data_IF_328394963793
#
_entry.id   IF_328394963793
#
_cell.length_a   1.000
_cell.length_b   1.000
_cell.length_c   1.000
_cell.angle_alpha   90.00
_cell.angle_beta   90.00
_cell.angle_gamma   90.00
#
_symmetry.space_group_name_H-M   'P 1'
#
loop_
_entity.id
_entity.type
_entity.pdbx_description
1 polymer ?
#
# COMPACT_ATOMS: atom_id res chain seq x y z
N UNK A 1 -5.72 -4.76 11.05
CA UNK A 1 -6.13 -3.60 11.48
C UNK A 1 -6.87 -3.87 12.49
N UNK A 2 -7.59 -4.82 12.89
CA UNK A 2 -9.05 -4.96 13.59
C UNK A 2 -8.53 -4.87 14.90
N UNK A 3 -7.19 -5.37 15.83
CA UNK A 3 -6.84 -4.73 17.11
C UNK A 3 -6.42 -3.99 17.32
N UNK A 4 -6.43 -2.80 16.39
CA UNK A 4 -6.23 -1.47 16.88
C UNK A 4 -7.00 -0.78 17.66
N UNK A 5 -6.43 0.03 18.61
CA UNK A 5 -7.23 0.72 19.53
C UNK A 5 -7.26 2.60 18.87
N UNK A 6 -8.00 3.61 19.61
CA UNK A 6 -8.58 4.71 19.03
C UNK A 6 -7.39 5.85 18.70
N UNK A 7 -6.28 5.23 19.05
CA UNK A 7 -5.21 6.03 18.85
C UNK A 7 -4.59 6.53 17.07
N UNK A 8 -4.85 7.44 17.21
CA UNK A 8 -4.44 7.49 15.17
C UNK A 8 -2.74 6.62 15.11
N UNK A 9 -2.47 5.77 13.66
CA UNK A 9 -1.70 4.80 13.66
C UNK A 9 -0.93 5.31 12.68
N UNK A 10 0.23 5.03 12.18
CA UNK A 10 0.81 4.88 10.66
C UNK A 10 1.40 3.59 11.15
N UNK A 11 1.30 3.38 9.57
CA UNK A 11 1.40 1.42 9.21
C UNK A 11 2.61 1.69 8.15
N UNK A 12 3.52 1.16 8.38
CA UNK A 12 4.62 0.98 7.39
C UNK A 12 4.48 -0.58 6.53
N UNK A 13 3.79 -0.46 5.34
CA UNK A 13 3.70 -1.72 4.49
C UNK A 13 4.76 -2.34 3.44
N UNK A 14 5.45 -2.75 3.95
CA UNK A 14 6.34 -3.25 3.20
C UNK A 14 6.07 -4.12 1.98
N UNK A 15 5.73 -4.33 0.53
CA UNK A 15 5.43 -4.88 -0.50
C UNK A 15 6.41 -5.44 -1.33
N UNK A 16 7.06 -6.76 -0.97
CA UNK A 16 8.10 -7.39 -1.97
C UNK A 16 7.51 -7.83 -3.09
N UNK A 17 6.64 -7.79 -3.62
CA UNK A 17 6.38 -8.25 -5.09
C UNK A 17 5.56 -7.11 -5.48
N UNK A 18 6.50 -6.71 -6.67
CA UNK A 18 5.49 -5.40 -7.46
C UNK A 18 4.84 -5.47 -8.85
N UNK A 19 3.38 -5.63 -8.27
CA UNK A 19 2.14 -5.83 -9.50
C UNK A 19 3.13 -5.20 -10.62
N UNK A 20 3.59 -4.00 -10.85
CA UNK A 20 5.11 -3.44 -11.86
C UNK A 20 6.01 -4.52 -12.02
N UNK A 21 6.38 -4.11 -13.58
CA UNK A 21 7.33 -4.69 -14.12
C UNK A 21 7.12 -5.26 -15.25
N UNK A 22 8.38 -5.36 -15.73
CA UNK A 22 8.72 -5.81 -17.42
C UNK A 22 7.33 -7.14 -17.81
N UNK A 23 7.48 -7.45 -18.79
CA UNK A 23 6.61 -8.37 -19.52
C UNK A 23 7.48 -9.54 -19.56
N UNK A 24 6.79 -10.81 -18.99
CA UNK A 24 7.90 -12.08 -19.41
C UNK A 24 8.63 -11.94 -20.57
N UNK A 25 10.17 -11.94 -20.87
CA UNK A 25 9.96 -12.20 -22.28
C UNK A 25 10.64 -13.75 -22.31
N UNK A 26 10.82 -14.74 -21.52
CA UNK A 26 11.22 -16.29 -21.57
C UNK A 26 9.76 -16.90 -20.70
N UNK A 27 9.66 -18.12 -20.84
CA UNK A 27 8.51 -18.53 -19.81
C UNK A 27 9.37 -18.53 -18.20
N UNK A 28 10.77 -19.04 -18.38
CA UNK A 28 11.22 -18.75 -16.95
C UNK A 28 11.19 -17.91 -15.84
N UNK A 29 10.32 -16.38 -16.51
CA UNK A 29 10.05 -15.44 -16.14
C UNK A 29 8.59 -15.03 -15.70
N UNK A 30 7.86 -16.16 -16.13
CA UNK A 30 6.38 -16.32 -16.29
C UNK A 30 6.17 -17.32 -14.52
N UNK A 31 7.39 -17.68 -14.19
CA UNK A 31 6.78 -18.04 -12.42
C UNK A 31 6.93 -17.11 -11.88
N UNK A 32 7.77 -15.96 -12.03
CA UNK A 32 8.49 -14.91 -10.97
C UNK A 32 6.92 -13.68 -11.72
N UNK A 33 6.47 -13.62 -12.74
CA UNK A 33 5.33 -12.89 -12.70
C UNK A 33 4.35 -13.14 -12.02
N UNK A 34 3.73 -14.74 -12.21
CA UNK A 34 2.43 -15.28 -11.25
C UNK A 34 2.59 -14.56 -10.06
N UNK A 35 3.49 -15.07 -9.21
CA UNK A 35 3.90 -14.59 -7.66
C UNK A 35 4.04 -12.74 -7.55
N UNK A 36 4.25 -12.13 -8.60
CA UNK A 36 4.00 -10.36 -8.19
C UNK A 36 2.28 -10.15 -8.47
N UNK A 37 1.98 -11.06 -9.19
CA UNK A 37 0.43 -10.32 -9.72
C UNK A 37 -0.47 -11.51 -8.24
N UNK A 38 -0.29 -12.56 -7.60
CA UNK A 38 -0.35 -12.87 -6.84
C UNK A 38 -0.59 -12.16 -5.50
N UNK A 39 0.91 -12.16 -4.97
CA UNK A 39 1.34 -11.42 -3.80
C UNK A 39 0.59 -9.62 -3.30
N UNK A 40 0.99 -8.95 -5.04
CA UNK A 40 0.58 -7.79 -4.93
C UNK A 40 -0.87 -7.85 -5.26
N UNK A 41 -1.47 -8.76 -5.42
CA UNK A 41 -3.38 -8.89 -4.99
C UNK A 41 -3.85 -8.82 -4.36
N UNK A 42 -3.34 -9.57 -3.13
CA UNK A 42 -3.72 -10.18 -2.20
C UNK A 42 -3.62 -8.52 -0.89
N UNK A 43 -2.63 -7.83 -0.86
CA UNK A 43 -1.95 -6.76 -0.46
C UNK A 43 -3.30 -5.66 -1.18
N UNK A 44 -3.64 -5.86 -1.84
CA UNK A 44 -4.52 -4.62 -2.69
C UNK A 44 -5.74 -4.71 -1.63
N UNK A 45 -6.33 -6.55 -2.04
CA UNK A 45 -7.75 -6.66 -1.53
C UNK A 45 -7.65 -6.34 -0.04
N UNK A 46 -6.90 -6.45 0.94
CA UNK A 46 -6.51 -6.32 2.12
C UNK A 46 -6.80 -4.91 2.39
N UNK A 47 -6.41 -3.49 1.58
CA UNK A 47 -6.10 -2.23 1.42
C UNK A 47 -7.88 -1.81 1.08
N UNK A 48 -8.11 -2.08 -0.34
CA UNK A 48 -9.58 -2.00 -0.37
C UNK A 48 -10.83 -2.09 0.37
N UNK A 49 -10.61 -3.45 1.08
CA UNK A 49 -10.76 -3.67 2.44
C UNK A 49 -11.59 -2.89 3.04
N UNK A 50 -10.52 -2.57 3.83
CA UNK A 50 -9.86 -1.51 5.23
C UNK A 50 -10.80 -0.41 4.57
N UNK A 51 -10.39 0.07 3.26
CA UNK A 51 -11.04 1.56 2.73
C UNK A 51 -12.73 1.65 2.46
N UNK A 52 -13.25 0.18 2.25
CA UNK A 52 -14.70 0.08 2.27
C UNK A 52 -15.38 0.47 3.64
N UNK A 53 -14.39 -0.45 4.50
CA UNK A 53 -15.27 -0.77 6.10
C UNK A 53 -14.87 1.45 6.41
N UNK A 54 -14.49 1.48 6.12
CA UNK A 54 -13.84 3.38 6.86
C UNK A 54 -14.99 4.15 5.94
N UNK A 55 -15.34 3.67 4.73
CA UNK A 55 -15.95 4.30 4.31
C UNK A 55 -17.81 3.80 4.58
N UNK A 56 -17.71 2.96 4.32
CA UNK A 56 -19.48 2.53 5.36
C UNK A 56 -19.91 3.39 6.40
N UNK A 57 -18.70 3.19 7.70
CA UNK A 57 -18.78 3.42 8.87
C UNK A 57 -19.08 5.38 8.27
N UNK A 58 -18.28 5.69 8.03
CA UNK A 58 -18.36 7.14 7.91
C UNK A 58 -19.59 7.73 7.08
N UNK A 59 -20.11 6.82 6.16
CA UNK A 59 -21.49 7.08 6.00
C UNK A 59 -22.63 6.76 6.55
N UNK A 60 -22.24 6.15 7.68
CA UNK A 60 -23.03 5.49 8.48
C UNK A 60 -23.20 6.92 9.65
N UNK A 61 -22.30 7.67 10.02
CA UNK A 61 -22.11 8.69 10.68
C UNK A 61 -22.69 9.81 10.72
N UNK A 62 -22.44 10.08 8.97
CA UNK A 62 -23.25 10.92 8.07
C UNK A 62 -24.93 10.57 8.18
N UNK A 63 -25.04 9.69 7.90
CA UNK A 63 -26.90 8.55 8.15
C UNK A 63 -27.66 9.03 9.32
N UNK A 64 -26.69 8.65 10.50
CA UNK A 64 -27.18 9.23 12.19
C UNK A 64 -27.65 10.44 12.09
N UNK A 65 -26.46 11.65 11.43
CA UNK A 65 -27.08 12.83 12.13
C UNK A 65 -28.51 13.49 11.13
N UNK A 66 -28.76 12.65 10.43
CA UNK A 66 -30.23 12.90 9.57
C UNK A 66 -31.40 12.25 9.88
N UNK A 67 -31.55 11.10 10.74
CA UNK A 67 -32.35 9.85 11.37
C UNK A 67 -33.13 11.31 12.40
N UNK A 68 -34.20 10.79 13.20
CA UNK A 68 -35.14 10.90 14.14
C UNK A 68 -34.50 10.28 15.45
N UNK A 69 -34.86 10.85 16.30
CA UNK A 69 -34.29 10.30 17.63
C UNK A 69 -34.71 8.64 18.05
N UNK A 70 -35.87 8.59 17.79
CA UNK A 70 -36.05 7.30 17.54
C UNK A 70 -35.43 6.02 17.40
N UNK A 71 -34.94 6.29 15.97
CA UNK A 71 -33.74 5.38 15.07
C UNK A 71 -32.51 5.50 15.93
N UNK A 72 -32.13 6.60 16.53
CA UNK A 72 -30.34 6.85 16.98
C UNK A 72 -29.76 5.48 17.75
N UNK A 73 -31.30 4.45 18.50
CA UNK A 73 -30.24 3.42 19.52
C UNK A 73 -30.82 2.31 18.40
N UNK A 74 -31.36 1.74 17.37
CA UNK A 74 -31.36 0.99 16.14
C UNK A 74 -30.08 0.17 16.26
N UNK A 75 -30.14 -0.91 16.37
CA UNK A 75 -29.44 -2.37 16.15
C UNK A 75 -28.25 -2.07 15.11
N UNK A 76 -29.16 -2.06 13.72
CA UNK A 76 -28.75 -1.65 12.64
C UNK A 76 -27.54 -0.88 12.66
N UNK A 77 -28.02 0.43 13.36
CA UNK A 77 -27.34 1.78 13.19
C UNK A 77 -25.97 1.64 14.06
N UNK A 78 -26.03 1.12 15.12
CA UNK A 78 -24.92 0.97 16.05
C UNK A 78 -24.21 -0.19 15.11
N UNK A 79 -24.57 -1.36 14.83
CA UNK A 79 -23.64 -2.27 14.12
C UNK A 79 -22.70 -1.26 13.25
N UNK A 80 -23.58 -0.23 12.11
CA UNK A 80 -22.81 0.43 10.80
C UNK A 80 -21.83 1.42 11.72
N UNK A 81 -22.14 2.11 12.65
CA UNK A 81 -21.14 3.17 13.17
C UNK A 81 -20.00 2.43 14.31
N UNK A 82 -20.35 0.84 14.51
CA UNK A 82 -19.23 -0.07 15.22
C UNK A 82 -18.05 -0.53 14.29
N UNK A 83 -18.66 -0.11 13.10
CA UNK A 83 -17.59 -1.02 11.94
C UNK A 83 -16.04 -0.74 12.16
N UNK A 84 -15.27 -1.23 12.66
CA UNK A 84 -13.59 -1.28 12.51
C UNK A 84 -12.60 -1.27 11.35
N UNK A 85 -11.43 -0.88 11.49
CA UNK A 85 -11.20 0.27 12.52
C UNK A 85 -11.69 1.52 12.60
N UNK A 86 -11.80 1.70 14.09
CA UNK A 86 -12.62 3.29 14.57
C UNK A 86 -11.25 4.33 14.52
N UNK A 87 -9.79 4.14 14.59
CA UNK A 87 -9.59 5.06 14.99
C UNK A 87 -8.83 6.18 13.66
N UNK A 88 -7.86 6.47 13.14
CA UNK A 88 -7.33 7.45 12.37
C UNK A 88 -6.16 6.34 12.04
N UNK A 89 -5.69 6.11 10.51
CA UNK A 89 -5.05 5.46 10.07
C UNK A 89 -3.77 5.85 8.91
N UNK A 90 -3.32 5.75 8.58
CA UNK A 90 -2.14 6.48 7.99
C UNK A 90 -1.29 5.37 7.50
N UNK A 91 -1.39 4.85 6.11
CA UNK A 91 -1.37 3.36 5.68
C UNK A 91 -0.01 4.12 4.52
N UNK A 92 1.65 3.69 4.80
CA UNK A 92 2.63 3.98 3.82
C UNK A 92 3.04 3.28 3.09
N UNK A 93 2.75 2.70 2.09
CA UNK A 93 3.64 1.78 1.52
C UNK A 93 4.50 1.65 0.40
N UNK A 94 5.79 0.73 1.16
CA UNK A 94 7.08 0.65 0.60
C UNK A 94 6.90 -0.49 -0.62
N UNK A 95 6.73 -0.27 -1.55
CA UNK A 95 6.93 -0.91 -2.57
C UNK A 95 8.54 -1.48 -3.00
N UNK A 96 8.77 -2.54 -2.85
CA UNK A 96 10.75 -2.85 -3.43
C UNK A 96 10.29 -3.25 -4.71
N UNK A 97 11.17 -2.28 -5.43
CA UNK A 97 11.61 -2.39 -6.91
C UNK A 97 12.51 -3.27 -7.06
N UNK A 98 12.96 -4.18 -8.06
CA UNK A 98 13.89 -5.30 -8.02
C UNK A 98 14.76 -4.32 -9.56
N UNK A 99 15.91 -4.51 -9.07
CA UNK A 99 16.71 -4.79 -10.52
C UNK A 99 16.93 -6.31 -10.97
N UNK A 100 16.96 -6.37 -12.41
CA UNK A 100 16.32 -7.74 -13.40
C UNK A 100 16.72 -9.36 -13.38
N UNK A 101 17.97 -9.50 -11.86
CA UNK A 101 18.27 -11.02 -11.28
C UNK A 101 18.08 -11.63 -10.53
N UNK A 102 16.45 -11.35 -10.14
CA UNK A 102 15.89 -12.38 -9.63
C UNK A 102 14.80 -13.14 -10.19
N UNK A 103 14.93 -14.42 -10.69
CA UNK A 103 14.18 -15.41 -11.14
C UNK A 103 13.36 -15.79 -10.38
N UNK A 104 12.53 -17.25 -10.97
CA UNK A 104 11.63 -17.27 -10.31
C UNK A 104 11.72 -17.89 -8.66
N UNK A 105 13.13 -18.08 -7.80
CA UNK A 105 13.43 -18.23 -6.78
C UNK A 105 13.45 -17.54 -6.23
N UNK A 106 12.85 -16.18 -6.34
CA UNK A 106 12.84 -14.71 -5.09
C UNK A 106 11.99 -14.79 -3.69
N UNK A 107 10.97 -16.13 -3.77
CA UNK A 107 10.65 -16.78 -2.47
C UNK A 107 11.33 -17.03 -1.63
N UNK A 108 12.52 -17.87 -1.89
CA UNK A 108 13.13 -19.08 -1.45
C UNK A 108 14.97 -18.64 -1.39
N UNK A 109 15.39 -17.43 -2.13
CA UNK A 109 16.64 -17.28 -2.41
C UNK A 109 17.14 -16.58 -1.17
N UNK A 110 17.84 -17.19 -0.37
CA UNK A 110 18.59 -16.08 0.88
C UNK A 110 19.98 -16.17 0.82
N UNK A 111 20.74 -16.12 -0.41
CA UNK A 111 22.22 -16.18 -0.32
C UNK A 111 22.67 -14.77 0.42
N UNK A 112 23.79 -14.77 1.01
CA UNK A 112 24.65 -13.41 1.45
C UNK A 112 24.55 -12.33 0.47
N UNK A 113 25.02 -12.97 -0.80
CA UNK A 113 24.82 -11.24 -1.57
C UNK A 113 23.21 -10.96 -2.20
N UNK A 114 22.56 -11.61 -2.09
CA UNK A 114 20.97 -11.42 -2.53
C UNK A 114 20.73 -10.36 -0.98
N UNK A 115 20.57 -10.83 0.01
CA UNK A 115 19.99 -10.10 1.09
C UNK A 115 21.01 -9.13 1.13
N UNK A 116 22.05 -8.67 0.79
CA UNK A 116 23.52 -7.51 1.23
C UNK A 116 22.36 -6.86 -0.41
N UNK A 117 22.26 -6.94 -1.15
CA UNK A 117 21.79 -6.32 -2.60
C UNK A 117 20.12 -5.72 -1.78
N UNK A 118 19.10 -6.37 -1.60
CA UNK A 118 18.07 -6.07 -0.81
C UNK A 118 18.21 -5.47 0.23
N UNK A 119 19.08 -5.45 1.18
CA UNK A 119 19.12 -4.69 2.36
C UNK A 119 19.74 -2.90 1.66
N UNK A 120 20.61 -2.54 1.00
CA UNK A 120 20.81 -1.86 -0.11
C UNK A 120 20.06 -1.22 -0.41
N UNK A 121 19.39 -1.63 -1.24
CA UNK A 121 17.80 -1.43 -2.18
C UNK A 121 17.17 -0.89 -1.12
N UNK A 122 16.71 -1.87 -0.52
CA UNK A 122 15.52 -1.34 0.58
C UNK A 122 15.78 -0.32 1.52
N UNK A 123 17.08 0.24 1.83
CA UNK A 123 17.52 1.41 2.58
C UNK A 123 17.11 2.35 1.78
N UNK A 124 18.34 2.48 0.60
CA UNK A 124 17.84 3.31 -0.55
C UNK A 124 16.40 4.00 -0.79
N UNK A 125 15.45 3.07 -0.84
CA UNK A 125 14.02 3.53 -1.12
C UNK A 125 13.43 3.97 -0.11
N UNK A 126 13.74 3.23 0.92
CA UNK A 126 12.83 3.82 2.41
C UNK A 126 13.87 5.86 2.56
N UNK A 127 14.68 5.88 2.34
CA UNK A 127 15.90 7.12 2.13
C UNK A 127 15.03 7.91 1.29
N UNK A 128 15.07 7.57 -0.39
CA UNK A 128 14.39 8.16 -0.84
C UNK A 128 12.87 8.57 -0.06
N UNK A 129 12.10 7.58 0.19
CA UNK A 129 10.74 8.01 0.76
C UNK A 129 10.67 9.16 1.37
N UNK A 130 11.55 9.15 2.60
CA UNK A 130 11.70 9.61 4.07
C UNK A 130 11.77 11.10 3.64
N UNK A 131 13.02 11.36 2.74
CA UNK A 131 13.82 12.45 2.14
C UNK A 131 12.91 13.19 1.80
N UNK A 132 11.79 12.62 0.71
CA UNK A 132 10.42 13.63 0.29
C UNK A 132 9.56 13.87 1.18
N UNK A 133 9.67 15.46 1.94
CA UNK A 133 8.98 15.73 2.61
C UNK A 133 7.50 16.49 2.45
N UNK A 134 7.31 16.84 0.87
CA UNK A 134 6.20 16.92 0.18
C UNK A 134 5.38 15.74 -0.01
N UNK A 135 6.07 14.57 -0.50
CA UNK A 135 5.17 13.19 -0.62
C UNK A 135 4.83 12.33 0.74
N UNK A 136 5.70 12.83 1.78
CA UNK A 136 4.90 12.36 3.13
C UNK A 136 3.88 13.98 4.04
N UNK A 137 3.42 14.15 3.01
CA UNK A 137 2.28 15.41 3.95
C UNK A 137 0.94 14.02 4.61
N UNK A 138 1.62 13.53 5.58
CA UNK A 138 0.96 12.63 6.66
C UNK A 138 0.09 13.59 7.73
N UNK A 139 -1.02 13.99 6.92
CA UNK A 139 -2.04 14.24 8.06
C UNK A 139 -2.24 13.33 8.95
N UNK A 140 -1.15 13.19 10.25
CA UNK A 140 -1.59 12.56 11.11
C UNK A 140 -2.90 12.54 11.91
N UNK A 141 -3.99 11.72 12.13
CA UNK A 141 -5.15 11.77 12.73
C UNK A 141 -6.29 12.41 11.94
N UNK A 142 -6.09 12.59 10.59
CA UNK A 142 -7.06 13.17 9.87
C UNK A 142 -8.31 11.75 10.32
N UNK A 143 -9.63 11.67 9.91
CA UNK A 143 -10.69 10.46 10.13
C UNK A 143 -10.16 9.59 8.99
N UNK A 144 -10.26 8.53 9.22
CA UNK A 144 -10.32 7.46 7.91
C UNK A 144 -8.65 6.79 7.59
N UNK A 145 -8.77 5.72 6.62
CA UNK A 145 -7.50 5.13 5.98
C UNK A 145 -7.08 6.09 4.91
N UNK A 146 -6.01 6.91 5.15
CA UNK A 146 -5.14 7.40 4.25
C UNK A 146 -4.35 6.12 3.34
N UNK A 147 -4.34 6.27 1.89
CA UNK A 147 -3.71 5.66 1.46
C UNK A 147 -2.12 6.18 0.60
N UNK A 148 -1.18 6.21 1.28
CA UNK A 148 0.40 6.74 0.71
C UNK A 148 0.90 6.10 -0.40
N UNK A 149 1.13 5.88 -1.69
CA UNK A 149 2.04 5.07 -2.55
C UNK A 149 2.96 5.74 -2.61
N UNK A 150 4.79 5.48 -2.21
CA UNK A 150 5.79 6.34 -2.17
C UNK A 150 6.33 5.54 -3.08
N UNK A 151 6.31 5.55 -4.12
CA UNK A 151 7.02 5.36 -5.42
C UNK A 151 8.48 6.21 -4.98
N UNK A 152 9.70 5.69 -5.35
CA UNK A 152 10.95 5.98 -5.70
C UNK A 152 10.76 6.97 -6.94
N UNK A 153 10.95 8.13 -7.48
CA UNK A 153 11.06 8.64 -8.14
C UNK A 153 12.84 8.37 -8.81
N UNK A 154 12.94 7.80 -9.51
CA UNK A 154 13.77 7.59 -10.37
C UNK A 154 14.31 6.22 -11.29
N UNK A 155 13.86 6.14 -12.43
CA UNK A 155 14.22 6.71 -13.72
C UNK A 155 13.31 7.59 -14.45
N UNK A 156 14.33 9.47 -15.04
CA UNK A 156 14.34 9.72 -15.84
C UNK A 156 13.33 9.56 -16.98
N UNK A 157 12.28 9.43 -17.45
CA UNK A 157 11.60 9.46 -18.73
C UNK A 157 11.77 11.15 -19.55
N UNK A 158 13.33 11.47 -20.04
CA UNK A 158 13.42 12.58 -20.52
C UNK A 158 14.67 12.84 -21.59
N UNK A 159 14.24 12.41 -22.84
CA UNK A 159 14.72 12.83 -23.60
C UNK A 159 15.00 11.67 -25.04
N UNK A 160 14.73 11.65 -25.59
CA UNK A 160 14.91 11.01 -26.75
C UNK A 160 14.11 11.57 -28.48
N UNK A 161 14.05 12.48 -28.48
CA UNK A 161 13.60 13.54 -29.60
C UNK A 161 15.09 14.27 -30.45
N UNK A 162 15.29 14.20 -30.99
CA UNK A 162 15.97 14.55 -32.38
C UNK A 162 17.57 13.81 -32.29
N UNK A 163 17.77 12.87 -33.31
CA UNK A 163 18.86 13.42 -34.08
C UNK A 163 19.31 11.97 -35.32
N UNK A 164 18.72 12.38 -36.34
CA UNK A 164 19.07 11.00 -37.52
C UNK A 164 18.89 11.55 -38.94
N UNK A 165 19.06 12.92 -39.49
CA UNK A 165 19.35 12.23 -41.32
C UNK A 165 18.47 11.48 -42.26
#
# INVERSE_FOLDING_TARGET
MDALGQDPVCIFQVDLFSERGRLPQALTDVGQRLKDFQYSSRTRLTNDRYRQLYNIRAAAIRLSAKLPAELLDDPDLRALTSVRPDCPITLVKLIHRKDSFEGDAKDYEFSRISMTEHWREGGAGVASTLGSRERMHLKAGQEGLQLFAVTSAAVSEAQGEGTGK
#
